data_IF_158141349341
#
_entry.id   IF_158141349341
#
_cell.length_a   1.000
_cell.length_b   1.000
_cell.length_c   1.000
_cell.angle_alpha   90.00
_cell.angle_beta   90.00
_cell.angle_gamma   90.00
#
_symmetry.space_group_name_H-M   'P 1'
#
loop_
_entity.id
_entity.type
_entity.pdbx_description
1 polymer ?
#
# COMPACT_ATOMS: atom_id res chain seq x y z
N UNK A 1 19.02 -1.61 8.68
CA UNK A 1 19.08 -0.17 9.15
C UNK A 1 17.29 0.04 8.49
N UNK A 2 16.54 -0.02 9.37
CA UNK A 2 15.10 0.63 8.68
C UNK A 2 14.96 2.40 8.73
N UNK A 3 15.04 3.16 7.19
CA UNK A 3 14.75 3.92 6.83
C UNK A 3 13.43 4.38 6.90
N UNK A 4 12.60 4.83 8.04
CA UNK A 4 11.58 4.55 8.45
C UNK A 4 10.96 6.01 7.59
N UNK A 5 11.85 6.96 6.98
CA UNK A 5 11.16 7.55 5.87
C UNK A 5 10.99 7.54 4.09
N UNK A 6 11.50 6.06 4.24
CA UNK A 6 11.89 5.90 2.33
C UNK A 6 10.69 5.43 2.27
N UNK A 7 10.26 5.54 0.63
CA UNK A 7 8.60 5.40 0.31
C UNK A 7 8.72 3.70 0.61
N UNK A 8 9.77 3.17 0.15
CA UNK A 8 9.07 1.32 0.13
C UNK A 8 8.68 1.24 1.33
N UNK A 9 9.53 1.32 2.71
CA UNK A 9 9.37 1.48 4.20
C UNK A 9 7.89 2.14 4.45
N UNK A 10 7.53 3.07 3.98
CA UNK A 10 6.05 3.07 3.97
C UNK A 10 5.11 2.18 3.23
N UNK A 11 5.26 1.76 1.94
CA UNK A 11 4.77 1.21 1.26
C UNK A 11 4.35 -0.15 2.00
N UNK A 12 5.66 -0.74 2.59
CA UNK A 12 5.38 -2.21 3.45
C UNK A 12 4.70 -1.61 4.35
N UNK A 13 4.39 -0.65 5.83
CA UNK A 13 3.90 -0.09 6.26
C UNK A 13 1.69 0.32 6.04
N UNK A 14 1.83 0.71 4.98
CA UNK A 14 0.90 0.64 4.44
C UNK A 14 0.10 -0.48 4.20
N UNK A 15 0.82 -1.32 3.22
CA UNK A 15 0.31 -2.92 2.86
C UNK A 15 -0.41 -3.57 3.95
N UNK A 16 0.95 -3.52 5.17
CA UNK A 16 0.26 -4.85 6.17
C UNK A 16 -0.86 -3.88 6.91
N UNK A 17 -1.03 -2.80 6.91
CA UNK A 17 -2.23 -1.86 7.64
C UNK A 17 -2.96 -2.16 7.09
N UNK A 18 -3.04 -2.20 5.43
CA UNK A 18 -4.56 -2.55 4.70
C UNK A 18 -4.81 -4.00 4.80
N UNK A 19 -3.92 -5.00 4.84
CA UNK A 19 -4.26 -6.57 5.45
C UNK A 19 -5.04 -6.58 6.50
N UNK A 20 -4.37 -6.10 7.90
CA UNK A 20 -5.12 -6.16 8.81
C UNK A 20 -6.45 -5.80 8.99
N UNK A 21 -6.47 -4.53 8.78
CA UNK A 21 -8.37 -3.82 8.57
C UNK A 21 -9.24 -4.49 7.70
N UNK A 22 -8.10 -4.92 6.54
CA UNK A 22 -9.48 -5.81 5.20
C UNK A 22 -9.96 -7.07 6.03
N UNK A 23 -8.95 -7.60 7.05
CA UNK A 23 -9.72 -8.91 7.88
C UNK A 23 -10.64 -8.90 9.06
N UNK A 24 -10.11 -7.17 9.41
CA UNK A 24 -11.06 -6.83 10.49
C UNK A 24 -12.58 -6.48 9.89
N UNK A 25 -12.62 -6.23 8.73
CA UNK A 25 -14.15 -5.98 7.93
C UNK A 25 -14.53 -6.69 7.74
N UNK A 26 -14.18 -7.89 7.87
CA UNK A 26 -14.97 -9.69 7.34
C UNK A 26 -15.34 -9.37 8.55
N UNK A 27 -15.34 -9.34 10.01
CA UNK A 27 -16.29 -9.49 10.77
C UNK A 27 -16.81 -8.06 10.88
N UNK A 28 -16.67 -7.19 10.97
CA UNK A 28 -17.61 -5.90 11.10
C UNK A 28 -17.71 -4.85 9.42
N UNK A 29 -18.44 -5.69 9.18
CA UNK A 29 -19.38 -5.82 7.55
C UNK A 29 -19.69 -3.48 8.05
N UNK A 30 -20.24 -3.14 9.13
CA UNK A 30 -20.79 -1.86 8.58
C UNK A 30 -19.89 -1.25 9.30
N UNK A 31 -18.71 -1.12 9.43
CA UNK A 31 -17.88 -0.15 9.90
C UNK A 31 -17.18 1.24 8.91
N UNK A 32 -18.26 1.78 7.98
CA UNK A 32 -17.83 2.38 7.04
C UNK A 32 -16.84 3.94 7.72
N UNK A 33 -16.86 4.32 9.09
CA UNK A 33 -15.78 5.35 9.40
C UNK A 33 -14.42 4.91 8.65
N UNK A 34 -13.95 3.50 9.46
CA UNK A 34 -12.71 3.14 9.34
C UNK A 34 -12.28 2.47 7.80
N UNK A 35 -13.45 1.82 7.15
CA UNK A 35 -13.70 2.00 5.65
C UNK A 35 -13.12 2.98 4.66
N UNK A 36 -13.70 4.10 5.03
CA UNK A 36 -13.22 5.82 4.52
C UNK A 36 -11.36 5.57 4.64
N UNK A 37 -11.28 5.20 6.25
CA UNK A 37 -9.75 5.75 6.52
C UNK A 37 -8.98 4.72 5.46
N UNK A 38 -9.27 3.22 5.42
CA UNK A 38 -8.58 2.57 4.55
C UNK A 38 -8.56 2.92 3.10
N UNK A 39 -9.70 3.52 2.61
CA UNK A 39 -9.58 4.08 0.97
C UNK A 39 -8.62 5.48 1.03
N UNK A 40 -8.36 5.63 1.90
CA UNK A 40 -7.46 6.62 2.14
C UNK A 40 -5.72 6.50 2.25
N UNK A 41 -5.83 5.55 2.85
CA UNK A 41 -4.12 4.80 3.18
C UNK A 41 -4.08 4.04 1.08
N UNK A 42 -5.04 3.21 1.13
CA UNK A 42 -4.78 2.41 -0.37
C UNK A 42 -4.34 3.72 -1.37
N UNK A 43 -4.97 5.00 -1.51
CA UNK A 43 -4.54 5.97 -2.47
C UNK A 43 -3.06 6.50 -1.86
N UNK A 44 -3.02 7.08 -0.14
CA UNK A 44 -1.27 7.65 -0.11
C UNK A 44 -0.49 6.38 -0.73
N UNK A 45 -0.76 4.94 -0.67
CA UNK A 45 0.01 3.82 -1.52
C UNK A 45 0.33 3.81 -2.52
N UNK A 46 -0.28 4.06 -3.52
CA UNK A 46 -0.97 4.45 -4.83
C UNK A 46 0.06 5.11 -5.41
N UNK A 47 -0.06 6.30 -4.86
CA UNK A 47 0.53 7.45 -5.00
C UNK A 47 2.34 7.36 -4.54
N UNK A 48 2.81 6.40 -3.60
CA UNK A 48 3.98 6.25 -3.33
C UNK A 48 4.64 5.21 -4.11
N UNK A 49 3.47 4.04 -4.91
CA UNK A 49 4.17 3.39 -6.18
C UNK A 49 4.04 3.64 -7.32
N UNK A 50 3.55 5.31 -7.47
CA UNK A 50 3.74 5.60 -8.85
C UNK A 50 4.92 6.31 -9.09
N UNK A 51 4.92 7.14 -7.84
CA UNK A 51 6.69 7.12 -7.56
C UNK A 51 7.83 6.81 -7.78
N UNK A 52 7.43 6.05 -6.94
CA UNK A 52 8.92 4.45 -7.25
C UNK A 52 8.93 4.09 -8.66
N UNK A 53 7.88 3.77 -9.03
CA UNK A 53 7.79 3.58 -10.50
C UNK A 53 8.90 4.57 -11.66
N UNK A 54 8.28 5.70 -11.34
CA UNK A 54 9.30 6.85 -11.98
C UNK A 54 10.80 6.80 -11.29
N UNK A 55 10.66 6.58 -10.37
CA UNK A 55 12.58 6.97 -9.67
C UNK A 55 12.93 6.02 -9.82
N UNK A 56 12.84 4.56 -10.16
CA UNK A 56 13.37 3.51 -10.45
C UNK A 56 12.45 2.28 -10.35
N UNK A 57 12.38 1.86 -11.47
CA UNK A 57 11.32 0.73 -12.39
C UNK A 57 12.26 -0.84 -11.31
N UNK A 58 13.13 -0.66 -11.45
CA UNK A 58 13.34 -2.15 -11.07
C UNK A 58 13.18 -2.37 -9.40
N UNK A 59 13.57 -1.31 -8.30
CA UNK A 59 13.20 -1.45 -6.86
C UNK A 59 11.56 -1.48 -6.95
N UNK A 60 10.83 -0.83 -7.60
CA UNK A 60 9.42 -0.94 -8.04
C UNK A 60 8.57 -1.97 -8.08
N UNK A 61 9.45 -3.17 -9.33
CA UNK A 61 8.94 -4.31 -9.45
C UNK A 61 9.24 -5.21 -8.39
N UNK A 62 10.91 -5.03 -8.05
CA UNK A 62 10.92 -6.21 -6.79
C UNK A 62 10.08 -5.98 -5.44
N UNK A 63 9.72 -4.61 -5.51
CA UNK A 63 8.98 -4.36 -3.98
C UNK A 63 7.35 -4.83 -3.99
N UNK A 64 6.78 -4.47 -5.18
CA UNK A 64 5.29 -5.39 -5.93
C UNK A 64 5.88 -6.70 -5.94
N UNK A 65 6.46 -7.30 -5.97
CA UNK A 65 6.45 -9.18 -6.24
C UNK A 65 6.69 -9.40 -4.90
N UNK A 66 7.35 -8.74 -4.18
CA UNK A 66 7.40 -9.26 -2.45
C UNK A 66 6.89 -9.26 -1.86
N UNK A 67 5.35 -8.04 -2.44
CA UNK A 67 3.95 -7.79 -1.25
C UNK A 67 3.04 -8.14 -2.00
N UNK A 68 2.87 -9.03 -3.09
CA UNK A 68 2.01 -9.48 -3.88
C UNK A 68 1.34 -8.25 -4.13
N UNK A 69 1.60 -7.19 -4.54
CA UNK A 69 0.58 -6.12 -5.11
C UNK A 69 0.41 -6.53 -6.54
N UNK A 70 -1.05 -6.30 -6.72
CA UNK A 70 -1.27 -6.09 -8.22
C UNK A 70 -0.44 -5.12 -8.67
N UNK A 71 0.06 -5.22 -9.80
CA UNK A 71 0.59 -3.90 -10.79
C UNK A 71 -0.69 -3.18 -11.33
N UNK A 72 -0.64 -2.11 -11.07
CA UNK A 72 -1.81 -1.10 -11.39
C UNK A 72 -0.99 -0.53 -12.35
N UNK A 73 -1.86 -0.28 -14.42
CA UNK A 73 -1.66 0.32 -15.47
C UNK A 73 -1.56 1.72 -14.52
N UNK A 74 -0.22 2.09 -14.69
CA UNK A 74 -0.86 3.68 -13.99
C UNK A 74 -0.59 4.28 -15.55
N UNK A 75 -1.73 4.63 -15.99
CA UNK A 75 -1.53 6.06 -17.30
C UNK A 75 -1.59 7.39 -16.92
#
# INVERSE_FOLDING_TARGET
>A
KENRGSAEFQVVNFTNKIRKLTSHFELHKKDYLSQRGLRKILGKRQRLLAYLSKKNRIRYKELIDQLNIRETKVD
#
